data_IF_890710900825
#
_entry.id   IF_890710900825
#
_cell.length_a   1.000
_cell.length_b   1.000
_cell.length_c   1.000
_cell.angle_alpha   90.00
_cell.angle_beta   90.00
_cell.angle_gamma   90.00
#
_symmetry.space_group_name_H-M   'P 1'
#
loop_
_entity.id
_entity.type
_entity.pdbx_description
1 polymer ?
#
# COMPACT_ATOMS: atom_id res chain seq x y z
N UNK A 1 3.87 -7.18 15.94
CA UNK A 1 4.56 -8.08 15.26
C UNK A 1 5.00 -8.95 16.02
N UNK A 2 4.70 -10.23 15.80
CA UNK A 2 5.47 -11.31 16.81
C UNK A 2 6.44 -11.34 17.12
N UNK A 3 6.71 -11.94 18.22
CA UNK A 3 8.22 -11.70 18.89
C UNK A 3 9.36 -12.64 17.88
N UNK A 4 9.14 -13.70 17.29
CA UNK A 4 10.09 -14.14 16.23
C UNK A 4 10.64 -13.61 15.41
N UNK A 5 9.68 -12.10 14.92
CA UNK A 5 10.01 -11.57 13.75
C UNK A 5 11.46 -10.71 13.88
N UNK A 6 12.04 -10.48 13.36
CA UNK A 6 13.39 -9.31 13.13
C UNK A 6 12.42 -8.09 13.36
N UNK A 7 13.00 -6.76 13.91
CA UNK A 7 12.35 -5.57 14.36
C UNK A 7 11.97 -5.16 12.93
N UNK A 8 10.53 -4.48 13.41
CA UNK A 8 9.42 -3.94 12.41
C UNK A 8 10.41 -2.99 11.20
N UNK A 9 11.17 -2.41 11.44
CA UNK A 9 12.39 -1.32 11.32
C UNK A 9 12.58 -2.41 10.04
N UNK A 10 13.18 -3.25 10.38
CA UNK A 10 14.32 -4.51 9.76
C UNK A 10 13.50 -4.74 8.11
N UNK A 11 11.93 -5.79 9.24
CA UNK A 11 11.34 -6.43 8.18
C UNK A 11 10.73 -5.10 7.12
N UNK A 12 10.38 -4.29 7.60
CA UNK A 12 10.24 -2.88 6.14
C UNK A 12 10.83 -2.36 5.62
N UNK A 13 11.93 -2.20 6.07
CA UNK A 13 13.54 -1.98 5.06
C UNK A 13 13.65 -2.94 3.49
N UNK A 14 13.48 -4.59 4.55
CA UNK A 14 13.26 -5.58 2.94
C UNK A 14 11.95 -5.67 2.05
N UNK A 15 11.09 -5.28 3.19
CA UNK A 15 10.02 -4.82 1.79
C UNK A 15 9.85 -3.44 0.95
N UNK A 16 10.84 -2.73 1.49
CA UNK A 16 11.19 -1.31 0.55
C UNK A 16 11.91 -2.01 -0.97
N UNK A 17 13.17 -2.59 -0.35
CA UNK A 17 14.40 -3.22 -1.25
C UNK A 17 13.48 -4.14 -2.19
N UNK A 18 12.98 -5.18 -1.48
CA UNK A 18 12.06 -6.17 -2.56
C UNK A 18 11.04 -5.15 -4.01
N UNK A 19 10.69 -4.35 -3.22
CA UNK A 19 9.54 -3.73 -4.53
C UNK A 19 10.46 -3.22 -5.20
N UNK A 20 11.60 -1.93 -4.49
CA UNK A 20 12.52 -1.81 -5.71
C UNK A 20 13.15 -2.25 -6.76
N UNK A 21 13.67 -3.18 -5.74
CA UNK A 21 14.67 -4.01 -7.18
C UNK A 21 13.79 -5.34 -7.65
N UNK A 22 12.61 -5.14 -7.75
CA UNK A 22 11.70 -5.97 -8.65
C UNK A 22 11.89 -8.13 -7.83
N UNK A 23 12.19 -7.84 -7.28
CA UNK A 23 12.53 -9.48 -6.13
C UNK A 23 10.92 -10.02 -5.82
N UNK A 24 9.84 -8.97 -5.91
CA UNK A 24 8.50 -9.66 -5.63
C UNK A 24 7.71 -9.84 -7.09
N UNK A 25 7.88 -8.90 -8.37
CA UNK A 25 7.82 -9.53 -9.69
C UNK A 25 8.51 -11.33 -9.95
N UNK A 26 9.63 -11.39 -9.24
CA UNK A 26 10.44 -12.79 -9.70
C UNK A 26 9.89 -14.05 -8.96
N UNK A 27 9.54 -13.92 -7.62
CA UNK A 27 8.61 -14.44 -7.18
C UNK A 27 7.54 -14.73 -7.56
N UNK A 28 6.99 -14.39 -7.53
CA UNK A 28 5.37 -14.30 -8.60
C UNK A 28 5.28 -14.85 -9.86
N UNK A 29 6.35 -14.65 -10.60
CA UNK A 29 6.57 -14.98 -11.73
C UNK A 29 6.70 -16.79 -11.44
N UNK A 30 7.94 -17.15 -10.94
CA UNK A 30 8.29 -18.46 -10.65
C UNK A 30 7.19 -19.23 -9.77
N UNK A 31 6.37 -18.68 -8.55
CA UNK A 31 5.02 -19.18 -8.50
C UNK A 31 3.91 -19.62 -9.32
N UNK A 32 3.73 -18.05 -10.08
CA UNK A 32 3.16 -18.40 -11.21
C UNK A 32 2.84 -19.74 -12.23
N UNK A 33 4.39 -19.71 -12.59
CA UNK A 33 4.44 -20.58 -13.31
C UNK A 33 3.74 -22.36 -12.35
N UNK A 34 5.10 -22.33 -11.29
CA UNK A 34 4.40 -23.52 -10.73
C UNK A 34 3.39 -24.11 -10.48
N UNK A 35 2.22 -22.84 -10.23
CA UNK A 35 1.09 -22.84 -9.69
C UNK A 35 0.33 -23.50 -11.46
N UNK A 36 0.52 -23.01 -12.65
CA UNK A 36 -0.14 -23.24 -13.08
C UNK A 36 0.00 -24.65 -13.68
N UNK A 37 1.67 -25.18 -14.02
CA UNK A 37 1.98 -26.60 -14.00
C UNK A 37 1.09 -27.30 -13.32
N UNK A 38 1.36 -27.09 -12.00
CA UNK A 38 0.79 -28.16 -11.03
C UNK A 38 -1.28 -28.29 -11.09
N UNK A 39 -1.48 -27.19 -12.15
CA UNK A 39 -2.60 -27.54 -12.18
C UNK A 39 -3.46 -28.36 -13.72
N UNK A 40 -2.09 -28.46 -14.83
CA UNK A 40 -2.03 -29.37 -15.64
C UNK A 40 -2.27 -28.14 -16.82
N UNK A 41 -1.99 -27.06 -16.61
CA UNK A 41 -2.08 -25.77 -17.45
C UNK A 41 -0.94 -25.44 -17.97
N UNK A 42 -1.12 -24.79 -19.23
CA UNK A 42 0.14 -24.08 -20.00
C UNK A 42 0.97 -22.86 -19.41
N UNK A 43 1.74 -22.85 -19.14
CA UNK A 43 2.71 -21.72 -18.61
C UNK A 43 2.58 -20.23 -18.53
N UNK A 44 2.21 -20.25 -20.14
CA UNK A 44 1.42 -19.15 -20.78
C UNK A 44 0.34 -19.15 -20.88
N UNK A 45 -0.57 -18.03 -19.70
CA UNK A 45 -1.55 -17.62 -19.83
C UNK A 45 -2.35 -16.98 -21.49
N UNK A 46 -2.85 -17.52 -22.14
CA UNK A 46 -3.81 -17.45 -23.19
C UNK A 46 -4.79 -15.96 -22.95
N UNK A 47 -5.25 -16.23 -21.95
CA UNK A 47 -5.93 -14.99 -21.46
C UNK A 47 -5.50 -14.38 -19.78
N UNK A 48 -5.66 -13.46 -18.94
CA UNK A 48 -5.46 -13.17 -17.47
C UNK A 48 -6.80 -12.47 -16.99
N UNK A 49 -7.32 -12.64 -15.96
CA UNK A 49 -8.03 -11.87 -15.43
C UNK A 49 -7.34 -11.08 -14.20
N UNK A 50 -7.72 -9.85 -14.03
CA UNK A 50 -7.07 -9.01 -13.78
C UNK A 50 -8.05 -8.42 -12.48
N UNK A 51 -8.18 -9.00 -11.27
CA UNK A 51 -8.81 -8.36 -10.42
C UNK A 51 -8.54 -7.02 -9.57
N UNK A 52 -9.63 -5.98 -8.84
CA UNK A 52 -8.82 -4.95 -7.96
C UNK A 52 -9.43 -5.55 -6.38
N UNK A 53 -8.74 -5.41 -5.61
CA UNK A 53 -9.78 -5.99 -4.13
C UNK A 53 -9.26 -4.64 -3.57
N UNK A 54 -10.17 -4.27 -2.63
CA UNK A 54 -9.90 -3.23 -1.51
C UNK A 54 -10.26 -3.67 -0.22
N UNK A 55 -9.45 -3.35 0.75
CA UNK A 55 -9.68 -3.60 1.99
C UNK A 55 -9.60 -2.28 3.26
N UNK A 56 -10.47 -2.64 3.97
CA UNK A 56 -10.02 -1.05 4.79
C UNK A 56 -8.86 -1.61 5.37
N UNK A 57 -8.21 -0.08 5.62
CA UNK A 57 -7.23 -0.08 6.57
C UNK A 57 -7.82 0.19 7.82
N UNK A 58 -6.29 -0.26 8.35
CA UNK A 58 -6.75 0.27 9.77
C UNK A 58 -7.04 1.96 9.99
N UNK A 59 -7.55 2.35 10.72
CA UNK A 59 -8.00 3.72 10.97
C UNK A 59 -6.74 3.91 11.69
N UNK A 60 -6.11 4.96 11.33
CA UNK A 60 -4.93 6.20 11.94
C UNK A 60 -5.65 6.42 12.95
N UNK A 61 -4.61 5.99 14.01
CA UNK A 61 -4.85 6.66 15.28
C UNK A 61 -5.50 8.03 15.30
N UNK A 62 -6.39 8.23 15.75
CA UNK A 62 -6.28 10.16 15.84
C UNK A 62 -4.95 11.07 16.17
N UNK A 63 -4.73 12.12 15.30
CA UNK A 63 -3.26 12.72 15.56
C UNK A 63 -3.64 12.67 17.10
N UNK A 64 -2.12 12.45 17.20
CA UNK A 64 -2.04 12.65 18.96
C UNK A 64 -2.03 13.79 18.96
N UNK A 65 -3.11 14.68 19.84
CA UNK A 65 -3.44 15.74 20.34
C UNK A 65 -2.25 16.62 20.07
N UNK A 66 -2.68 17.36 18.81
CA UNK A 66 -2.09 18.68 18.14
C UNK A 66 -1.78 19.44 19.59
N UNK A 67 -0.83 19.73 20.28
CA UNK A 67 -0.54 20.03 21.73
C UNK A 67 -1.16 21.46 21.15
N UNK A 68 -1.64 22.43 21.20
CA UNK A 68 -2.10 23.54 20.40
C UNK A 68 -1.01 24.66 20.93
N UNK A 69 -0.45 24.78 19.67
CA UNK A 69 0.31 26.01 20.13
C UNK A 69 -0.07 26.95 20.80
N UNK A 70 0.54 27.75 22.13
CA UNK A 70 -0.01 28.66 22.88
C UNK A 70 0.43 30.39 21.81
N UNK A 71 -0.49 29.95 20.94
CA UNK A 71 -0.52 31.35 19.86
C UNK A 71 -1.97 31.74 20.74
N UNK A 72 -1.68 33.73 21.57
CA UNK A 72 -2.59 34.66 21.78
C UNK A 72 -3.71 34.78 20.54
N UNK A 73 -4.75 35.04 21.27
CA UNK A 73 -5.62 35.58 20.40
C UNK A 73 -5.84 35.88 19.74
N UNK A 74 -6.19 36.66 18.81
CA UNK A 74 -6.45 37.53 18.05
C UNK A 74 -8.03 36.69 17.40
N UNK A 75 -9.09 37.57 17.81
CA UNK A 75 -10.22 37.70 17.36
C UNK A 75 -10.39 38.16 15.86
N UNK A 76 -11.21 37.41 15.14
CA UNK A 76 -12.55 37.66 14.78
C UNK A 76 -13.40 36.73 14.08
N UNK A 77 -14.88 36.93 14.09
CA UNK A 77 -15.36 35.82 13.08
C UNK A 77 -15.32 35.20 11.72
N UNK A 78 -15.75 34.67 11.17
CA UNK A 78 -16.01 34.55 9.75
C UNK A 78 -16.18 32.90 9.22
N UNK A 79 -17.32 32.27 8.93
CA UNK A 79 -18.26 31.48 8.15
C UNK A 79 -16.94 30.27 7.29
N UNK A 80 -16.40 29.20 8.05
CA UNK A 80 -16.29 28.21 6.84
C UNK A 80 -16.95 26.45 7.58
N UNK A 81 -18.08 26.47 6.66
CA UNK A 81 -18.18 24.83 6.55
C UNK A 81 -17.16 24.01 6.41
N UNK A 82 -16.64 23.89 7.31
CA UNK A 82 -15.69 22.98 6.97
C UNK A 82 -16.07 21.33 6.71
N UNK A 83 -16.44 21.05 5.55
CA UNK A 83 -17.29 19.57 5.31
C UNK A 83 -15.69 19.04 5.69
N UNK A 84 -15.90 17.83 6.22
CA UNK A 84 -14.88 16.73 6.46
C UNK A 84 -14.86 15.63 5.54
N UNK A 85 -13.57 16.01 4.53
CA UNK A 85 -13.21 15.32 3.84
C UNK A 85 -12.58 13.92 4.20
N UNK A 86 -14.04 12.48 4.58
CA UNK A 86 -13.12 11.42 4.66
C UNK A 86 -11.69 11.47 3.47
N UNK A 87 -10.60 10.89 4.28
CA UNK A 87 -9.27 10.92 4.53
C UNK A 87 -9.23 9.45 3.77
N UNK A 88 -9.56 9.49 2.21
CA UNK A 88 -9.66 8.37 1.65
C UNK A 88 -7.83 7.98 0.99
N UNK A 89 -7.65 6.86 2.28
CA UNK A 89 -5.87 6.93 1.59
C UNK A 89 -5.67 6.10 1.17
N UNK A 90 -6.36 5.94 -0.51
CA UNK A 90 -5.83 5.13 -1.48
C UNK A 90 -4.20 5.51 -2.13
N UNK A 91 -3.60 4.75 -1.25
CA UNK A 91 -2.35 4.53 -1.88
C UNK A 91 -1.90 3.81 -3.40
N UNK A 92 -2.17 4.70 -4.56
CA UNK A 92 -1.70 3.97 -5.54
C UNK A 92 -0.11 4.32 -5.55
N UNK A 93 0.27 3.14 -5.58
CA UNK A 93 2.11 2.62 -6.20
C UNK A 93 1.84 2.54 -7.60
N UNK A 94 2.45 3.97 -8.62
CA UNK A 94 2.12 3.41 -9.52
C UNK A 94 3.51 3.32 -10.19
N UNK A 95 4.13 2.24 -10.46
CA UNK A 95 5.41 2.02 -11.26
C UNK A 95 5.05 1.72 -12.48
N UNK A 96 5.80 2.97 -13.28
CA UNK A 96 5.15 2.71 -14.55
C UNK A 96 6.42 2.29 -15.61
N UNK A 97 5.27 0.98 -15.90
CA UNK A 97 5.61 0.17 -17.43
C UNK A 97 6.53 0.19 -18.01
N UNK A 98 6.59 -1.15 -18.97
CA UNK A 98 7.14 -1.26 -19.98
C UNK A 98 6.17 -2.92 -20.48
N UNK A 99 5.64 -2.48 -21.38
CA UNK A 99 4.81 -3.14 -22.30
C UNK A 99 6.05 -3.37 -23.24
N UNK A 100 6.47 -4.49 -23.85
CA UNK A 100 7.61 -4.68 -24.76
C UNK A 100 6.17 -6.22 -25.92
N UNK A 101 5.70 -5.96 -26.47
CA UNK A 101 5.11 -7.21 -27.81
C UNK A 101 5.88 -7.76 -27.55
#
# INVERSE_FOLDING_TARGET
MPKDLPPKSTAHLYFMLWEWDGTFDRIHDVLYVATREAAGREASPTVAIIDSQSSKAAQKGALHSTRKALMRARSDNEDVALRSRAASATSSSTHSASCLA
#
